data_IF_097848905361
#
_entry.id   IF_097848905361
#
_cell.length_a   1.000
_cell.length_b   1.000
_cell.length_c   1.000
_cell.angle_alpha   90.00
_cell.angle_beta   90.00
_cell.angle_gamma   90.00
#
_symmetry.space_group_name_H-M   'P 1'
#
loop_
_entity.id
_entity.type
_entity.pdbx_description
1 polymer ?
#
# COMPACT_ATOMS: atom_id res chain seq x y z
N UNK A 1 -14.34 6.69 -3.31
CA UNK A 1 -13.61 5.14 -3.93
C UNK A 1 -12.26 5.01 -3.00
N UNK A 2 -12.10 3.51 -3.01
CA UNK A 2 -10.64 2.64 -2.20
C UNK A 2 -9.98 1.89 -3.16
N UNK A 3 -8.58 2.18 -2.23
CA UNK A 3 -7.59 0.81 -3.27
C UNK A 3 -6.86 0.35 -2.04
N UNK A 4 -6.71 -0.65 -2.36
CA UNK A 4 -6.09 -1.89 -1.59
C UNK A 4 -4.68 -2.72 -2.57
N UNK A 5 -3.40 -2.43 -2.06
CA UNK A 5 -2.70 -3.39 -2.13
C UNK A 5 -1.81 -4.28 -1.17
N UNK A 6 -1.37 -5.57 -1.84
CA UNK A 6 -0.25 -6.63 -0.45
C UNK A 6 1.07 -6.82 -1.07
N UNK A 7 1.23 -6.83 -0.40
CA UNK A 7 2.57 -7.62 -0.84
C UNK A 7 3.68 -8.86 0.27
N UNK A 8 3.66 -10.41 -0.71
CA UNK A 8 3.81 -11.33 0.14
C UNK A 8 5.41 -11.55 -0.58
N UNK A 9 6.33 -11.61 -0.13
CA UNK A 9 7.76 -12.20 -0.55
C UNK A 9 8.85 -11.86 0.62
N UNK A 10 9.67 -12.29 0.21
CA UNK A 10 11.13 -11.83 0.98
C UNK A 10 12.16 -10.53 1.21
N UNK A 11 11.12 -9.74 0.34
CA UNK A 11 11.49 -8.22 0.35
C UNK A 11 10.85 -7.30 1.50
N UNK A 12 11.35 -6.38 2.28
CA UNK A 12 10.42 -5.50 3.39
C UNK A 12 9.14 -4.77 2.38
N UNK A 13 8.09 -5.23 2.73
CA UNK A 13 7.01 -5.11 2.50
C UNK A 13 6.79 -3.57 2.75
N UNK A 14 7.34 -2.62 3.56
CA UNK A 14 6.71 -1.51 3.48
C UNK A 14 7.02 -0.55 2.49
N UNK A 15 8.31 -0.77 1.88
CA UNK A 15 8.63 0.77 0.61
C UNK A 15 7.53 -0.09 -0.87
N UNK A 16 7.77 -1.41 -0.51
CA UNK A 16 6.56 -1.88 -2.09
C UNK A 16 5.44 -1.46 -1.62
N UNK A 17 4.37 -1.31 -0.43
CA UNK A 17 3.10 -0.88 0.00
C UNK A 17 2.92 0.48 -0.10
N UNK A 18 3.84 1.21 0.19
CA UNK A 18 4.13 2.59 0.11
C UNK A 18 3.98 3.13 -1.27
N UNK A 19 4.84 3.17 -2.21
CA UNK A 19 5.26 3.20 -3.37
C UNK A 19 4.03 2.78 -4.34
N UNK A 20 3.02 1.70 -4.33
CA UNK A 20 1.88 1.00 -4.58
C UNK A 20 0.51 1.82 -4.38
N UNK A 21 0.34 2.51 -2.90
CA UNK A 21 -0.42 3.04 -2.47
C UNK A 21 -0.46 4.41 -3.36
N UNK A 22 0.60 5.00 -3.66
CA UNK A 22 1.00 6.17 -4.26
C UNK A 22 0.35 6.02 -5.54
N UNK A 23 0.34 4.93 -6.14
CA UNK A 23 -0.15 4.90 -7.31
C UNK A 23 -1.42 4.46 -7.51
N UNK A 24 -2.15 4.16 -6.63
CA UNK A 24 -3.35 3.74 -6.43
C UNK A 24 -4.63 5.87 -5.83
N UNK A 25 -3.77 6.67 -5.73
CA UNK A 25 -3.91 8.09 -5.43
C UNK A 25 -5.02 8.50 -5.66
N UNK A 26 -5.37 7.96 -7.16
CA UNK A 26 -6.38 8.79 -8.30
C UNK A 26 -7.33 7.72 -7.88
N UNK A 27 -7.23 6.86 -7.25
CA UNK A 27 -8.84 6.36 -6.47
C UNK A 27 -9.30 6.76 -5.23
N UNK A 28 -8.38 7.33 -4.56
CA UNK A 28 -8.36 8.00 -2.79
C UNK A 28 -6.90 8.66 -2.61
N UNK A 29 -7.75 9.67 -1.84
CA UNK A 29 -6.28 10.45 -1.31
C UNK A 29 -6.64 11.46 -0.07
N UNK A 30 -8.00 10.68 0.80
CA UNK A 30 -8.21 11.47 1.90
C UNK A 30 -7.45 10.67 2.86
N UNK A 31 -7.20 9.20 2.92
CA UNK A 31 -6.88 8.73 3.25
C UNK A 31 -6.04 7.42 3.33
N UNK A 32 -4.91 6.76 4.67
CA UNK A 32 -4.19 5.63 3.82
C UNK A 32 -3.74 4.91 5.36
N UNK A 33 -3.65 3.57 5.15
CA UNK A 33 -3.40 3.09 6.11
C UNK A 33 -2.64 1.10 5.36
N UNK A 34 -1.67 1.20 6.36
CA UNK A 34 -0.76 -0.26 6.20
C UNK A 34 -0.57 -0.99 6.94
N UNK A 35 -0.60 -2.36 7.06
CA UNK A 35 -0.23 -3.05 8.38
C UNK A 35 0.65 -4.34 7.30
N UNK A 36 1.38 -4.63 8.74
CA UNK A 36 2.73 -5.13 8.22
C UNK A 36 2.38 -6.73 9.26
N UNK A 37 3.40 -7.88 9.14
CA UNK A 37 2.96 -8.97 10.19
C UNK A 37 4.30 -9.22 9.92
N UNK A 38 5.06 -9.34 11.40
CA UNK A 38 6.23 -10.14 11.30
C UNK A 38 6.13 -11.50 11.49
#
# INVERSE_FOLDING_TARGET
>A
MCGIIGYIGKKDAYPILINGLKRLEYRGYDSSGIALIN
#
